data_IF_721727738367
#
_entry.id   IF_721727738367
#
_cell.length_a   1.000
_cell.length_b   1.000
_cell.length_c   1.000
_cell.angle_alpha   90.00
_cell.angle_beta   90.00
_cell.angle_gamma   90.00
#
_symmetry.space_group_name_H-M   'P 1'
#
loop_
_entity.id
_entity.type
_entity.pdbx_description
1 polymer ?
#
# COMPACT_ATOMS: atom_id res chain seq x y z
N UNK A 1 -4.41 23.58 -8.51
CA UNK A 1 -4.84 23.20 -6.70
C UNK A 1 -4.41 21.64 -6.91
N UNK A 2 -3.69 21.58 -5.86
CA UNK A 2 -2.74 20.20 -5.49
C UNK A 2 -4.06 19.27 -4.65
N UNK A 3 -4.49 18.02 -5.69
CA UNK A 3 -5.04 16.66 -4.73
C UNK A 3 -4.22 16.57 -3.28
N UNK A 4 -5.03 16.50 -2.09
CA UNK A 4 -4.16 15.69 -1.03
C UNK A 4 -5.32 14.02 -1.55
N UNK A 5 -4.77 13.18 -1.26
CA UNK A 5 -5.22 11.60 -1.51
C UNK A 5 -4.91 11.09 0.07
N UNK A 6 -5.45 10.80 0.76
CA UNK A 6 -5.22 9.99 1.77
C UNK A 6 -5.50 8.25 1.84
N UNK A 7 -4.52 7.07 2.35
CA UNK A 7 -4.61 6.01 2.32
C UNK A 7 -4.43 5.30 4.27
N UNK A 8 -5.62 4.81 4.24
CA UNK A 8 -5.36 4.10 5.76
C UNK A 8 -5.16 2.73 5.84
N UNK A 9 -4.89 2.23 7.50
CA UNK A 9 -4.25 1.01 7.55
C UNK A 9 -5.18 0.75 8.65
N UNK A 10 -5.35 0.16 8.82
CA UNK A 10 -5.70 -0.64 10.23
C UNK A 10 -5.44 -1.50 10.89
N UNK A 11 -4.85 -1.29 11.77
CA UNK A 11 -3.44 -2.25 12.15
C UNK A 11 -3.32 -2.32 13.92
N UNK A 12 -3.01 -3.74 14.66
CA UNK A 12 -2.77 -4.29 16.19
C UNK A 12 -1.36 -3.95 16.68
N UNK A 13 -1.22 -3.58 17.66
CA UNK A 13 0.04 -3.10 18.52
C UNK A 13 -0.05 -3.83 19.54
N UNK A 14 0.20 -5.62 19.04
CA UNK A 14 0.30 -6.29 20.32
C UNK A 14 1.28 -6.52 21.83
N UNK A 15 2.56 -5.56 21.44
CA UNK A 15 3.04 -5.01 22.37
C UNK A 15 2.82 -3.85 23.07
N UNK A 16 1.79 -2.96 22.71
CA UNK A 16 0.60 -2.43 23.61
C UNK A 16 -0.16 -2.44 24.14
N UNK A 17 -0.63 -3.69 23.30
CA UNK A 17 -2.24 -4.62 23.65
C UNK A 17 -3.60 -3.07 22.61
N UNK A 18 -2.73 -2.38 21.90
CA UNK A 18 -3.84 -1.13 21.03
C UNK A 18 -3.98 -1.47 19.68
N UNK A 19 -5.45 -1.08 19.06
CA UNK A 19 -5.36 -0.98 17.48
C UNK A 19 -4.93 0.53 17.09
N UNK A 20 -4.13 0.46 16.34
CA UNK A 20 -3.79 1.65 15.48
C UNK A 20 -4.07 1.88 13.91
N UNK A 21 -4.16 3.21 13.67
CA UNK A 21 -4.69 3.51 12.40
C UNK A 21 -3.85 4.33 11.80
N UNK A 22 -3.23 3.95 10.67
CA UNK A 22 -2.42 4.75 9.71
C UNK A 22 -2.94 5.60 9.10
N UNK A 23 -2.61 6.53 9.02
CA UNK A 23 -2.83 7.89 7.47
C UNK A 23 -1.50 7.85 7.07
N UNK A 24 -1.33 7.73 5.58
CA UNK A 24 -0.40 8.41 4.82
C UNK A 24 -1.07 8.99 3.33
N UNK A 25 -0.43 10.40 3.71
CA UNK A 25 -1.06 11.61 2.84
C UNK A 25 0.17 12.18 1.62
N UNK A 26 -0.46 12.24 0.83
CA UNK A 26 0.28 12.27 -0.66
C UNK A 26 -0.50 13.89 -0.88
N UNK A 27 0.79 14.21 -1.39
CA UNK A 27 0.76 16.21 -2.24
C UNK A 27 0.61 15.39 -3.67
N UNK A 28 -0.49 15.14 -4.38
CA UNK A 28 -0.81 15.09 -6.04
C UNK A 28 -0.70 16.29 -6.69
N UNK A 29 0.28 16.47 -7.89
CA UNK A 29 -0.71 17.16 -8.97
C UNK A 29 -0.28 16.86 -10.18
N UNK A 30 -1.20 17.24 -10.96
CA UNK A 30 -1.34 16.29 -12.68
C UNK A 30 -2.08 15.04 -12.16
N UNK A 31 -2.51 13.84 -11.32
CA UNK A 31 -2.29 13.20 -10.96
C UNK A 31 -1.07 12.05 -10.33
N UNK A 32 0.14 12.77 -10.16
CA UNK A 32 1.26 12.52 -9.98
C UNK A 32 1.71 12.89 -8.53
N UNK A 33 2.46 11.87 -7.74
CA UNK A 33 2.65 12.28 -6.35
C UNK A 33 3.97 13.56 -6.33
N UNK A 34 4.02 14.29 -6.06
CA UNK A 34 4.84 15.35 -5.93
C UNK A 34 6.39 14.92 -4.90
N UNK A 35 5.50 14.75 -3.72
CA UNK A 35 6.18 15.27 -2.60
C UNK A 35 6.21 13.41 -1.81
N UNK A 36 7.71 13.22 -1.03
CA UNK A 36 7.13 12.18 0.07
C UNK A 36 5.96 12.04 0.55
N UNK A 37 5.23 11.04 0.91
CA UNK A 37 4.11 10.75 2.25
C UNK A 37 4.01 11.35 3.74
N UNK A 38 3.57 12.20 4.02
CA UNK A 38 3.03 12.17 5.31
C UNK A 38 2.47 10.76 5.91
N UNK A 39 3.38 10.63 6.96
CA UNK A 39 2.72 9.41 7.57
C UNK A 39 2.29 9.50 8.93
N UNK A 40 1.38 9.57 9.50
CA UNK A 40 0.92 9.46 10.64
C UNK A 40 0.16 8.18 11.24
N UNK A 41 0.23 7.72 13.01
CA UNK A 41 -0.27 6.68 13.29
C UNK A 41 -1.25 7.22 14.58
N UNK A 42 -2.53 6.60 14.64
CA UNK A 42 -3.11 7.00 15.44
C UNK A 42 -3.33 6.29 16.58
N UNK A 43 -3.14 6.20 17.61
CA UNK A 43 -3.32 5.29 19.02
C UNK A 43 -5.06 5.38 19.23
N UNK A 44 -5.39 4.02 19.22
CA UNK A 44 -7.13 4.01 19.40
C UNK A 44 -7.40 3.87 21.40
N UNK A 45 -6.56 3.26 21.70
CA UNK A 45 -6.50 3.73 23.16
C UNK A 45 -5.95 5.07 23.72
N UNK A 46 -5.00 5.43 23.14
CA UNK A 46 -3.95 6.56 23.48
C UNK A 46 -4.88 7.65 22.67
N UNK A 47 -5.84 8.11 22.11
CA UNK A 47 -6.91 8.48 21.50
C UNK A 47 -6.16 9.90 20.62
N UNK A 48 -4.82 9.52 20.06
CA UNK A 48 -3.75 10.43 19.67
C UNK A 48 -3.08 10.42 18.26
N UNK A 49 -2.85 11.00 17.04
CA UNK A 49 -1.67 10.86 16.49
C UNK A 49 -0.65 11.18 16.30
N UNK A 50 0.59 10.35 16.21
CA UNK A 50 1.42 10.97 15.70
C UNK A 50 2.01 10.92 14.84
N UNK A 51 3.26 11.28 14.12
CA UNK A 51 4.19 11.40 12.57
C UNK A 51 5.03 10.09 13.31
N UNK A 52 5.08 9.62 11.99
CA UNK A 52 6.23 8.14 11.94
C UNK A 52 7.29 8.87 10.92
N UNK A 53 8.32 8.50 11.10
CA UNK A 53 9.44 9.24 9.93
C UNK A 53 9.22 8.42 8.93
N UNK A 54 8.88 9.41 7.48
CA UNK A 54 9.09 8.39 5.87
C UNK A 54 9.68 9.01 5.05
N UNK A 55 10.58 9.24 5.22
CA UNK A 55 11.44 10.29 4.20
C UNK A 55 12.44 9.08 3.51
N UNK A 56 11.94 7.72 3.97
CA UNK A 56 12.63 6.70 3.17
C UNK A 56 11.57 6.02 1.99
N UNK A 57 10.37 6.42 2.20
CA UNK A 57 9.30 5.72 1.48
C UNK A 57 9.36 6.55 -0.02
N UNK A 58 9.76 5.91 -1.20
CA UNK A 58 9.92 6.25 -2.35
C UNK A 58 8.93 5.50 -3.10
N UNK A 59 8.22 4.66 -3.00
CA UNK A 59 7.37 4.11 -3.61
C UNK A 59 6.19 4.40 -3.47
N UNK A 60 5.40 4.31 -4.66
CA UNK A 60 3.49 4.74 -4.80
C UNK A 60 2.50 3.63 -3.98
N UNK A 61 2.00 3.96 -3.25
CA UNK A 61 0.03 3.17 -2.80
C UNK A 61 -0.67 3.74 -3.85
N UNK A 62 -0.35 4.30 -3.95
CA UNK A 62 -2.15 5.16 -4.42
C UNK A 62 -2.55 4.27 -6.00
N UNK A 63 -3.20 4.02 -5.88
CA UNK A 63 -4.44 3.84 -6.51
C UNK A 63 -6.05 3.31 -5.82
N UNK A 64 -6.60 3.73 -5.72
CA UNK A 64 -7.96 4.14 -4.91
C UNK A 64 -8.37 2.81 -5.32
N UNK A 65 -8.12 1.42 -6.38
CA UNK A 65 -9.07 0.32 -5.98
C UNK A 65 -8.20 -0.33 -5.32
N UNK A 66 -6.72 -0.52 -4.64
CA UNK A 66 -5.41 -0.89 -4.28
C UNK A 66 -6.04 -1.35 -3.36
N UNK A 67 -6.60 -2.45 -2.25
CA UNK A 67 -6.89 -3.08 -0.94
C UNK A 67 -6.01 -2.91 -0.46
N UNK A 68 -6.20 -2.32 1.35
CA UNK A 68 -5.07 -3.00 2.18
C UNK A 68 -5.52 -3.90 3.07
N UNK A 69 -4.35 -4.82 3.48
CA UNK A 69 -4.61 -6.01 4.29
C UNK A 69 -4.01 -5.88 6.14
N UNK A 70 -5.13 -6.73 6.39
CA UNK A 70 -4.62 -6.86 7.86
C UNK A 70 -4.25 -7.94 8.22
N UNK A 71 -2.77 -8.66 8.58
CA UNK A 71 -2.68 -9.97 8.69
C UNK A 71 -1.48 -9.80 9.94
N UNK A 72 -2.09 -10.48 10.88
CA UNK A 72 -1.02 -10.55 11.94
C UNK A 72 -1.06 -9.89 13.22
N UNK A 73 -1.53 -8.51 12.85
CA UNK A 73 -1.41 -7.24 13.80
C UNK A 73 -1.20 -6.41 12.56
N UNK A 74 -0.30 -6.46 11.62
CA UNK A 74 0.40 -5.30 10.55
C UNK A 74 -0.58 -5.18 9.27
N UNK A 75 -0.34 -4.02 8.38
CA UNK A 75 -0.70 -3.45 7.91
C UNK A 75 -0.33 -3.59 6.09
N UNK A 76 -0.65 -4.64 4.94
CA UNK A 76 0.15 -5.00 4.06
C UNK A 76 -0.46 -4.50 2.80
N UNK A 77 -0.07 -3.91 1.84
CA UNK A 77 -0.15 -3.04 0.31
C UNK A 77 0.42 -3.56 -0.41
N UNK A 78 -0.10 -3.97 -1.54
CA UNK A 78 1.17 -3.92 -3.16
C UNK A 78 1.32 -2.67 -3.18
N UNK A 79 2.49 -2.29 -3.30
CA UNK A 79 2.48 -0.70 -3.59
C UNK A 79 3.80 -0.92 -4.73
N UNK A 80 4.29 -0.10 -5.58
CA UNK A 80 5.22 0.20 -6.93
C UNK A 80 6.15 1.01 -6.83
N UNK A 81 7.35 0.66 -7.26
CA UNK A 81 8.20 1.84 -7.45
C UNK A 81 8.09 2.11 -8.83
N UNK A 82 8.48 3.51 -9.25
CA UNK A 82 8.39 4.89 -9.67
C UNK A 82 9.48 4.69 -10.72
N UNK A 83 10.16 4.63 -11.98
CA UNK A 83 10.83 5.82 -12.49
C UNK A 83 11.59 7.01 -12.73
N UNK A 84 12.24 7.91 -13.54
CA UNK A 84 13.00 9.29 -12.85
C UNK A 84 11.52 9.66 -14.21
N UNK A 85 11.02 8.78 -15.32
CA UNK A 85 10.02 9.27 -15.89
C UNK A 85 8.55 9.20 -15.71
N UNK A 86 8.75 8.48 -13.97
CA UNK A 86 7.00 8.22 -13.42
C UNK A 86 6.53 7.11 -14.06
N UNK A 87 7.27 6.39 -14.68
CA UNK A 87 6.74 4.95 -15.28
C UNK A 87 6.69 4.08 -14.59
N UNK A 88 5.68 2.93 -14.28
CA UNK A 88 5.73 1.40 -13.38
C UNK A 88 7.37 1.19 -13.89
N UNK A 89 7.89 0.43 -12.41
CA UNK A 89 9.00 0.02 -12.68
C UNK A 89 8.83 -1.37 -12.23
N UNK A 90 8.53 -1.59 -10.96
CA UNK A 90 8.31 -2.85 -10.37
C UNK A 90 7.32 -2.85 -9.33
N UNK A 91 6.41 -3.51 -8.91
CA UNK A 91 5.56 -4.29 -7.57
C UNK A 91 6.38 -4.50 -6.32
N UNK A 92 5.58 -3.80 -5.67
CA UNK A 92 6.59 -4.04 -3.91
C UNK A 92 5.33 -4.35 -2.86
N UNK A 93 5.21 -6.03 -2.82
CA UNK A 93 4.71 -6.10 -1.60
C UNK A 93 5.01 -5.08 -0.34
N UNK A 94 4.44 -4.19 0.45
CA UNK A 94 5.07 -3.54 1.72
C UNK A 94 4.17 -4.07 3.03
N UNK A 95 4.61 -3.97 4.07
CA UNK A 95 4.15 -4.51 5.16
C UNK A 95 4.89 -2.85 6.14
N UNK A 96 3.40 -2.59 6.73
CA UNK A 96 3.74 -1.49 8.27
C UNK A 96 3.79 -2.51 9.14
N UNK A 97 4.92 -2.68 10.02
CA UNK A 97 5.30 -2.86 11.44
C UNK A 97 4.59 -2.39 12.13
N UNK A 98 3.43 -2.70 12.76
CA UNK A 98 2.44 -1.57 13.70
C UNK A 98 3.11 -1.52 14.96
N UNK A 99 3.74 -2.32 15.94
CA UNK A 99 4.59 -2.00 16.74
C UNK A 99 5.55 -1.49 16.92
N UNK A 100 6.54 -1.73 16.02
CA UNK A 100 7.97 -0.87 15.27
C UNK A 100 7.97 -0.05 15.05
N UNK A 101 6.66 0.05 13.86
CA UNK A 101 6.23 1.60 13.41
C UNK A 101 7.31 1.24 12.03
N UNK A 102 7.38 0.52 11.17
CA UNK A 102 8.50 0.68 10.73
C UNK A 102 7.84 -0.11 8.89
N UNK A 103 8.52 0.64 7.98
CA UNK A 103 7.63 -0.25 6.60
C UNK A 103 8.97 -1.15 6.14
N UNK A 104 8.41 -2.34 5.77
CA UNK A 104 8.97 -3.49 5.45
C UNK A 104 8.88 -3.98 4.17
N UNK A 105 9.48 -4.20 2.70
CA UNK A 105 9.58 -4.52 1.65
C UNK A 105 9.55 -6.17 1.75
N UNK A 106 9.06 -6.41 0.97
CA UNK A 106 8.84 -8.25 0.90
C UNK A 106 9.12 -8.56 -0.79
N UNK A 107 10.11 -9.04 -0.67
CA UNK A 107 11.12 -9.28 -1.92
C UNK A 107 9.95 -10.49 -2.74
N UNK A 108 9.39 -9.93 -4.06
CA UNK A 108 8.17 -10.57 -5.06
C UNK A 108 9.17 -11.06 -5.67
N UNK A 109 8.61 -12.26 -6.71
CA UNK A 109 9.15 -12.69 -7.64
C UNK A 109 9.00 -12.55 -8.57
N UNK A 110 9.99 -12.23 -10.10
CA UNK A 110 10.84 -11.24 -11.08
C UNK A 110 9.41 -10.61 -11.75
N UNK A 111 8.78 -12.04 -11.94
CA UNK A 111 7.43 -11.95 -13.07
C UNK A 111 6.12 -11.19 -12.66
N UNK A 112 6.37 -11.32 -11.21
CA UNK A 112 4.99 -10.40 -10.35
C UNK A 112 5.28 -9.15 -10.47
N UNK A 113 6.64 -9.08 -10.03
CA UNK A 113 7.09 -7.56 -9.83
C UNK A 113 7.31 -7.00 -11.10
N UNK A 114 6.91 -7.48 -12.60
CA UNK A 114 7.41 -6.49 -13.81
C UNK A 114 5.67 -6.64 -14.17
N UNK A 115 4.51 -7.47 -13.53
CA UNK A 115 3.33 -7.32 -14.08
C UNK A 115 2.42 -6.18 -14.18
N UNK A 116 1.92 -5.59 -14.77
CA UNK A 116 0.96 -4.29 -14.58
C UNK A 116 0.28 -4.61 -13.33
N UNK A 117 0.55 -3.80 -12.26
CA UNK A 117 0.07 -4.15 -10.76
C UNK A 117 -1.95 -3.75 -11.18
N UNK A 118 -2.25 -3.64 -12.02
CA UNK A 118 -4.12 -3.51 -12.28
C UNK A 118 -4.45 -5.35 -12.95
N UNK A 119 -3.19 -5.93 -12.67
CA UNK A 119 -3.43 -7.09 -13.06
C UNK A 119 -3.28 -8.43 -11.65
N UNK A 120 -2.65 -7.74 -10.77
CA UNK A 120 -2.90 -8.39 -9.18
C UNK A 120 -3.86 -8.24 -8.54
N UNK A 121 -4.02 -8.90 -7.38
CA UNK A 121 -4.68 -8.85 -6.42
C UNK A 121 -4.06 -9.90 -5.13
N UNK A 122 -3.81 -8.69 -4.08
CA UNK A 122 -3.28 -9.69 -2.79
C UNK A 122 -4.60 -10.14 -2.33
N UNK A 123 -4.69 -10.95 -1.86
CA UNK A 123 -5.48 -11.49 -0.79
C UNK A 123 -5.18 -12.63 0.55
N UNK A 124 -6.18 -12.00 1.67
CA UNK A 124 -6.04 -12.94 3.11
C UNK A 124 -6.42 -14.14 2.61
N UNK A 125 -5.83 -14.87 2.84
CA UNK A 125 -6.45 -16.99 2.58
C UNK A 125 -5.90 -17.48 3.85
N UNK A 126 -6.46 -17.72 4.84
CA UNK A 126 -6.61 -19.07 5.87
C UNK A 126 -4.77 -18.52 6.97
N UNK A 127 -4.46 -17.17 6.90
CA UNK A 127 -3.50 -16.76 7.61
C UNK A 127 -2.45 -16.21 6.68
N UNK A 128 -3.02 -16.31 5.75
CA UNK A 128 -1.42 -15.77 4.61
C UNK A 128 -1.80 -14.85 3.91
N UNK A 129 -1.08 -14.29 3.11
CA UNK A 129 -1.15 -13.66 2.29
C UNK A 129 -0.48 -14.31 0.73
N UNK A 130 -1.56 -14.34 -0.46
CA UNK A 130 -1.71 -15.16 -1.27
C UNK A 130 -1.57 -13.85 -2.82
N UNK A 131 -1.15 -13.82 -3.23
CA UNK A 131 -1.20 -12.70 -4.64
C UNK A 131 -1.80 -13.71 -6.00
N UNK A 132 -2.70 -13.14 -6.33
CA UNK A 132 -3.48 -13.86 -7.54
C UNK A 132 -3.20 -12.66 -9.04
N UNK A 133 -2.50 -13.54 -9.98
CA UNK A 133 -2.31 -12.80 -11.07
C UNK A 133 -3.31 -13.00 -12.04
N UNK A 134 -4.35 -12.57 -12.69
CA UNK A 134 -5.67 -12.32 -13.79
C UNK A 134 -5.14 -11.60 -14.46
N UNK A 135 -5.84 -12.85 -15.92
CA UNK A 135 -5.45 -11.83 -17.36
C UNK A 135 -7.05 -11.45 -17.60
N UNK A 136 -7.49 -10.63 -18.20
CA UNK A 136 -8.66 -10.24 -18.67
C UNK A 136 -8.73 -10.65 -19.90
N UNK A 137 -9.58 -11.37 -20.29
CA UNK A 137 -9.87 -12.19 -21.56
C UNK A 137 -9.72 -11.08 -22.49
N UNK A 138 -9.95 -11.47 -23.42
CA UNK A 138 -10.17 -10.61 -24.71
C UNK A 138 -12.25 -10.16 -24.63
N UNK A 139 -12.05 -8.81 -24.79
CA UNK A 139 -13.58 -8.16 -24.57
C UNK A 139 -14.42 -9.08 -25.52
N UNK A 140 -15.52 -9.29 -24.91
CA UNK A 140 -15.75 -10.36 -25.45
C UNK A 140 -16.80 -9.81 -26.79
N UNK A 141 -15.84 -10.70 -27.61
CA UNK A 141 -16.60 -10.78 -29.11
C UNK A 141 -18.62 -10.68 -29.77
N UNK A 142 -18.69 -10.31 -28.82
CA UNK A 142 -19.68 -10.13 -29.12
C UNK A 142 -21.01 -9.46 -28.43
N UNK A 143 -21.35 -8.36 -29.19
CA UNK A 143 -22.77 -7.96 -28.87
C UNK A 143 -23.17 -6.44 -30.26
N UNK A 144 -23.52 -7.16 -31.38
CA UNK A 144 -23.78 -5.85 -32.45
C UNK A 144 -23.42 -5.64 -33.61
#
# INVERSE_FOLDING_TARGET
>A
MGLRTAIIGFGFDWQKNDFKVLRMTYLQFDGLDKTLPRVEVYSVDGGTWKEVPAGHIKYCILDFFWSQWFLKGDIHWLAYERGKDKDFQHNIPVVFDVSLKKFIKIQLLLELAETNPDKLVVLETRGFLSILHYELGPPDSDTR
#
